data_IF_365489786543
#
_entry.id   IF_365489786543
#
_cell.length_a   1.000
_cell.length_b   1.000
_cell.length_c   1.000
_cell.angle_alpha   90.00
_cell.angle_beta   90.00
_cell.angle_gamma   90.00
#
_symmetry.space_group_name_H-M   'P 1'
#
loop_
_entity.id
_entity.type
_entity.pdbx_description
1 polymer ?
#
# COMPACT_ATOMS: atom_id res chain seq x y z
N UNK A 1 -20.16 -7.49 4.43
CA UNK A 1 -20.18 -8.00 5.83
C UNK A 1 -20.15 -6.69 6.99
N UNK A 2 -20.82 -6.48 7.91
CA UNK A 2 -20.66 -5.46 8.51
C UNK A 2 -19.69 -5.40 9.77
N UNK A 3 -18.90 -4.51 10.20
CA UNK A 3 -17.95 -4.92 11.57
C UNK A 3 -18.49 -5.39 12.71
N UNK A 4 -17.92 -6.04 13.18
CA UNK A 4 -18.15 -7.41 13.68
C UNK A 4 -17.83 -6.70 15.43
N UNK A 5 -17.23 -6.17 15.80
CA UNK A 5 -17.43 -5.13 16.77
C UNK A 5 -17.68 -3.85 16.65
N UNK A 6 -17.83 -2.95 17.69
CA UNK A 6 -18.28 -1.74 17.72
C UNK A 6 -16.56 -0.90 18.16
N UNK A 7 -16.68 -0.11 17.27
CA UNK A 7 -15.76 1.12 17.66
C UNK A 7 -15.71 1.83 18.43
N UNK A 8 -15.28 2.53 19.52
CA UNK A 8 -15.59 3.65 20.16
C UNK A 8 -14.80 4.43 19.95
N UNK A 9 -15.63 5.63 18.76
CA UNK A 9 -14.86 6.80 18.26
C UNK A 9 -15.50 8.34 18.80
N UNK A 10 -14.78 9.51 19.21
CA UNK A 10 -14.71 10.78 19.63
C UNK A 10 -14.13 11.23 18.44
N UNK A 11 -15.25 12.10 17.76
CA UNK A 11 -14.71 13.57 16.85
C UNK A 11 -14.41 14.42 17.44
N UNK A 12 -15.11 15.01 18.64
CA UNK A 12 -14.04 16.05 19.66
C UNK A 12 -12.81 15.66 19.89
N UNK A 13 -12.45 14.45 20.47
CA UNK A 13 -10.64 14.28 21.09
C UNK A 13 -10.36 13.30 20.18
N UNK A 14 -10.37 13.31 19.10
CA UNK A 14 -9.98 12.12 17.97
C UNK A 14 -9.77 10.65 18.20
N UNK A 15 -10.61 10.21 19.82
CA UNK A 15 -10.13 8.81 20.05
C UNK A 15 -10.80 7.78 19.02
N UNK A 16 -9.95 6.88 18.63
CA UNK A 16 -10.59 5.94 18.31
C UNK A 16 -10.69 5.98 16.05
N UNK A 17 -10.24 7.08 15.69
CA UNK A 17 -10.17 7.36 14.61
C UNK A 17 -9.59 6.96 13.94
N UNK A 18 -7.80 6.99 14.30
CA UNK A 18 -7.27 5.61 13.19
C UNK A 18 -7.31 4.54 13.65
N UNK A 19 -8.21 3.54 14.92
CA UNK A 19 -8.49 2.75 14.26
C UNK A 19 -9.91 2.18 13.41
N UNK A 20 -10.82 3.07 13.60
CA UNK A 20 -12.01 3.47 12.44
C UNK A 20 -10.98 3.11 11.33
N UNK A 21 -10.20 3.95 11.03
CA UNK A 21 -9.58 4.24 9.72
C UNK A 21 -8.89 3.12 9.38
N UNK A 22 -7.81 2.28 10.15
CA UNK A 22 -7.32 1.05 9.74
C UNK A 22 -8.34 -0.22 9.90
N UNK A 23 -9.53 0.14 10.45
CA UNK A 23 -10.82 -1.14 9.87
C UNK A 23 -11.15 -0.77 8.61
N UNK A 24 -11.61 0.59 8.54
CA UNK A 24 -12.13 1.16 6.60
C UNK A 24 -11.15 0.63 5.75
N UNK A 25 -10.29 0.49 6.07
CA UNK A 25 -9.03 0.21 5.00
C UNK A 25 -8.57 -1.31 4.87
N UNK A 26 -8.63 -1.43 5.53
CA UNK A 26 -8.26 -3.35 5.89
C UNK A 26 -9.94 -3.92 5.33
N UNK A 27 -10.64 -3.59 5.44
CA UNK A 27 -12.34 -4.13 4.83
C UNK A 27 -12.41 -3.44 3.27
N UNK A 28 -11.45 -2.62 2.98
CA UNK A 28 -11.68 -2.34 1.62
C UNK A 28 -10.72 -2.67 0.79
N UNK A 29 -9.43 -2.68 1.34
CA UNK A 29 -8.26 -3.74 0.77
C UNK A 29 -7.21 -4.66 1.23
N UNK A 30 -7.75 -5.04 2.44
CA UNK A 30 -7.44 -6.38 3.38
C UNK A 30 -5.82 -5.11 4.02
N UNK A 31 -5.35 -6.29 4.20
CA UNK A 31 -4.48 -6.07 5.01
C UNK A 31 -3.16 -5.39 4.59
N UNK A 32 -2.06 -4.28 4.72
CA UNK A 32 -1.30 -3.82 4.39
C UNK A 32 -0.11 -4.24 3.43
N UNK A 33 0.36 -4.49 2.93
CA UNK A 33 1.46 -5.22 1.63
C UNK A 33 2.79 -4.20 1.76
N UNK A 34 3.55 -4.53 1.68
CA UNK A 34 4.98 -3.74 1.47
C UNK A 34 5.94 -4.70 0.33
N UNK A 35 5.86 -3.57 -0.55
CA UNK A 35 6.51 -3.64 -2.18
C UNK A 35 8.01 -3.04 -1.47
N UNK A 36 8.99 -3.86 -2.45
CA UNK A 36 10.43 -3.55 -2.60
C UNK A 36 10.62 -3.68 -4.42
N UNK A 37 11.32 -1.65 -4.24
CA UNK A 37 11.61 -1.78 -6.01
C UNK A 37 12.89 -2.18 -6.12
N UNK A 38 13.37 -2.88 -6.63
CA UNK A 38 15.33 -3.29 -7.07
C UNK A 38 15.40 -1.56 -7.95
N UNK A 39 16.88 -2.00 -7.90
CA UNK A 39 17.13 -0.72 -8.80
C UNK A 39 18.09 -1.40 -10.23
N UNK A 40 17.82 -0.42 -11.21
CA UNK A 40 18.41 -1.17 -12.50
C UNK A 40 19.96 -0.42 -12.89
N UNK A 41 19.83 -1.29 -14.27
CA UNK A 41 21.42 -1.12 -15.15
C UNK A 41 20.67 0.69 -15.68
N UNK A 42 21.51 1.41 -16.10
CA UNK A 42 21.63 2.70 -16.73
C UNK A 42 20.61 2.83 -17.62
N UNK A 43 20.32 1.66 -18.39
CA UNK A 43 19.58 1.30 -19.86
C UNK A 43 18.20 1.24 -19.27
N UNK A 44 17.60 1.23 -18.20
CA UNK A 44 16.39 0.33 -17.62
C UNK A 44 15.80 1.12 -16.94
N UNK A 45 14.14 1.06 -16.71
CA UNK A 45 13.68 2.09 -16.03
C UNK A 45 14.23 2.31 -14.79
N UNK A 46 14.17 3.51 -14.19
CA UNK A 46 14.66 3.87 -13.19
C UNK A 46 13.44 3.27 -12.11
N UNK A 47 14.26 3.28 -10.66
CA UNK A 47 13.10 2.94 -9.08
C UNK A 47 12.32 3.94 -9.18
N UNK A 48 12.74 4.64 -9.30
CA UNK A 48 11.69 6.19 -8.87
C UNK A 48 10.79 6.18 -9.82
N UNK A 49 10.52 5.94 -11.13
CA UNK A 49 9.62 5.15 -12.04
C UNK A 49 8.77 4.62 -11.32
N UNK A 50 8.81 3.43 -10.86
CA UNK A 50 8.30 2.32 -10.28
C UNK A 50 7.27 2.88 -9.33
N UNK A 51 8.34 3.50 -8.38
CA UNK A 51 7.77 4.28 -6.78
C UNK A 51 7.04 5.22 -7.58
N UNK A 52 7.13 5.88 -8.18
CA UNK A 52 5.81 6.75 -8.79
C UNK A 52 4.23 6.02 -9.44
N UNK A 53 4.54 5.06 -9.95
CA UNK A 53 3.60 3.84 -10.15
C UNK A 53 2.62 3.19 -8.95
N UNK A 54 3.58 2.69 -8.06
CA UNK A 54 3.50 2.11 -6.46
C UNK A 54 2.40 3.43 -5.63
N UNK A 55 2.41 4.87 -6.16
CA UNK A 55 1.73 5.88 -5.56
C UNK A 55 0.22 5.83 -6.38
N UNK A 56 0.22 5.51 -7.40
CA UNK A 56 -0.81 5.34 -8.50
C UNK A 56 -2.03 4.67 -8.08
N UNK A 57 -0.85 3.53 -7.33
CA UNK A 57 -2.52 2.13 -7.27
C UNK A 57 -2.78 2.14 -5.93
N UNK A 58 -2.68 2.62 -4.93
CA UNK A 58 -3.06 2.84 -3.64
C UNK A 58 -2.48 3.69 -2.53
N UNK A 59 -3.07 3.38 -1.36
CA UNK A 59 -2.53 4.82 0.00
C UNK A 59 -1.31 4.13 0.19
N UNK A 60 -0.34 4.71 0.38
CA UNK A 60 1.39 4.61 0.88
C UNK A 60 1.06 5.06 2.05
N UNK A 61 1.24 4.51 3.10
CA UNK A 61 1.48 4.63 4.58
C UNK A 61 3.03 4.69 4.63
N UNK A 62 3.90 4.16 4.56
CA UNK A 62 5.04 4.64 4.99
C UNK A 62 6.29 4.45 3.47
N UNK A 63 7.43 5.28 3.50
CA UNK A 63 8.16 5.10 2.37
C UNK A 63 9.49 5.07 3.22
N UNK A 64 10.57 4.13 2.71
CA UNK A 64 11.71 3.69 3.58
C UNK A 64 12.62 3.50 1.83
N UNK A 65 13.22 4.36 1.28
CA UNK A 65 13.86 4.16 0.48
C UNK A 65 13.32 3.93 -1.05
N UNK A 66 13.31 3.06 -1.75
CA UNK A 66 12.20 1.87 -2.40
C UNK A 66 11.38 0.69 -1.96
N UNK A 67 11.24 0.33 -0.64
CA UNK A 67 10.59 0.14 0.00
C UNK A 67 9.52 0.68 0.42
N UNK A 68 7.70 0.63 0.34
CA UNK A 68 6.68 1.29 0.29
C UNK A 68 5.70 0.02 0.87
N UNK A 69 5.18 0.35 2.43
CA UNK A 69 3.97 -0.10 2.33
C UNK A 69 2.83 0.46 1.95
N UNK A 70 2.00 -0.22 1.72
CA UNK A 70 0.80 0.34 1.30
C UNK A 70 -0.76 -0.66 1.40
N UNK A 71 -2.07 0.34 1.08
CA UNK A 71 -3.17 -0.64 1.35
C UNK A 71 -3.40 -0.29 -0.45
N UNK A 72 -3.84 -1.38 -1.02
CA UNK A 72 -3.70 -1.74 -2.31
C UNK A 72 -4.57 -2.95 -2.64
N UNK A 73 -5.72 -2.76 -3.39
CA UNK A 73 -6.12 -4.14 -4.31
C UNK A 73 -5.07 -5.14 -4.98
N UNK A 74 -5.68 -6.34 -4.19
CA UNK A 74 -4.60 -7.37 -4.94
C UNK A 74 -4.10 -7.24 -6.66
N UNK A 75 -5.40 -7.15 -7.06
CA UNK A 75 -5.76 -6.96 -8.54
C UNK A 75 -4.38 -6.24 -9.33
N UNK A 76 -4.59 -5.44 -9.10
CA UNK A 76 -3.85 -4.17 -9.70
C UNK A 76 -2.32 -4.47 -9.19
N UNK A 77 -2.50 -4.53 -8.04
CA UNK A 77 -0.21 -4.74 -7.40
C UNK A 77 -0.22 -5.90 -8.18
N UNK A 78 -1.28 -7.32 -8.41
CA UNK A 78 -0.14 -8.14 -9.17
C UNK A 78 -0.18 -7.95 -10.10
N UNK A 79 -0.68 -7.15 -11.35
CA UNK A 79 -1.09 -6.77 -12.62
C UNK A 79 0.62 -5.93 -12.69
N UNK A 80 0.63 -4.94 -11.58
CA UNK A 80 1.82 -3.81 -11.60
C UNK A 80 3.34 -4.80 -11.26
N UNK A 81 3.25 -5.55 -10.50
CA UNK A 81 4.16 -6.89 -10.59
C UNK A 81 4.88 -8.00 -11.68
N UNK A 82 3.86 -8.32 -12.12
CA UNK A 82 3.83 -8.94 -13.41
C UNK A 82 4.54 -7.79 -14.64
N UNK A 83 3.98 -6.80 -14.86
CA UNK A 83 4.74 -5.78 -15.44
C UNK A 83 6.17 -5.46 -15.41
N UNK A 84 6.30 -5.68 -14.13
CA UNK A 84 7.70 -4.89 -13.50
C UNK A 84 9.00 -5.46 -13.97
N UNK A 85 8.65 -7.02 -14.81
CA UNK A 85 10.05 -7.60 -15.74
C UNK A 85 11.43 -7.90 -14.13
N UNK A 86 9.91 -8.46 -12.64
CA UNK A 86 10.57 -9.24 -11.44
C UNK A 86 11.76 -7.47 -10.82
N UNK A 87 11.10 -6.76 -11.41
CA UNK A 87 11.90 -4.93 -10.25
C UNK A 87 11.27 -5.02 -9.22
N UNK A 88 9.45 -5.59 -8.70
CA UNK A 88 8.97 -5.26 -7.67
C UNK A 88 8.91 -6.42 -6.98
N UNK A 89 8.86 -6.59 -5.71
CA UNK A 89 8.83 -7.74 -5.08
C UNK A 89 7.72 -7.58 -3.85
N UNK A 90 7.29 -8.01 -3.51
CA UNK A 90 5.98 -8.58 -1.83
C UNK A 90 7.42 -8.76 -1.00
N UNK A 91 7.23 -8.10 0.24
CA UNK A 91 8.59 -8.79 1.21
C UNK A 91 7.32 -9.42 2.39
#
# INVERSE_FOLDING_TARGET
MGMTNPLVVSSHDGQGMDELRESIMYSLYGPKTTLVVSEGDEVERSAEAYVSQIYDLGIVTEKNGLELTLWCGKAEMMKLISKSDGRISIK
#
